data_IF_145047090142
#
_entry.id   IF_145047090142
#
_cell.length_a   1.000
_cell.length_b   1.000
_cell.length_c   1.000
_cell.angle_alpha   90.00
_cell.angle_beta   90.00
_cell.angle_gamma   90.00
#
_symmetry.space_group_name_H-M   'P 1'
#
loop_
_entity.id
_entity.type
_entity.pdbx_description
1 polymer ?
#
# COMPACT_ATOMS: atom_id res chain seq x y z
N UNK A 1 -6.15 -23.86 -3.76
CA UNK A 1 -6.26 -22.11 -3.94
C UNK A 1 -5.41 -21.58 -3.30
N UNK A 2 -4.83 -20.81 -3.81
CA UNK A 2 -3.46 -19.68 -3.31
C UNK A 2 -4.01 -18.29 -2.62
N UNK A 3 -4.20 -18.22 -1.57
CA UNK A 3 -5.22 -17.64 -0.47
C UNK A 3 -4.33 -16.64 -0.34
N UNK A 4 -3.04 -16.58 -0.17
CA UNK A 4 -2.13 -15.86 0.01
C UNK A 4 -1.92 -14.63 -0.88
N UNK A 5 -1.75 -15.20 -2.71
CA UNK A 5 -1.74 -14.33 -3.48
C UNK A 5 -3.24 -13.77 -3.21
N UNK A 6 -3.88 -13.86 -3.70
CA UNK A 6 -5.85 -13.41 -3.22
C UNK A 6 -5.42 -11.94 -2.45
N UNK A 7 -5.01 -12.63 -1.02
CA UNK A 7 -5.09 -12.01 -0.01
C UNK A 7 -4.21 -10.44 -0.21
N UNK A 8 -3.25 -10.64 -1.00
CA UNK A 8 -1.89 -9.84 -1.00
C UNK A 8 -2.60 -9.00 -2.35
N UNK A 9 -3.63 -9.47 -3.48
CA UNK A 9 -4.02 -8.63 -4.33
C UNK A 9 -5.00 -7.95 -3.46
N UNK A 10 -5.38 -8.13 -2.59
CA UNK A 10 -6.37 -7.38 -2.09
C UNK A 10 -5.98 -6.35 -1.53
N UNK A 11 -4.97 -6.29 -0.71
CA UNK A 11 -4.40 -5.55 0.44
C UNK A 11 -4.24 -4.62 -0.68
N UNK A 12 -3.00 -4.74 -1.55
CA UNK A 12 -2.57 -3.95 -2.76
C UNK A 12 -3.69 -3.08 -3.11
N UNK A 13 -4.94 -3.53 -3.78
CA UNK A 13 -6.03 -2.68 -4.16
C UNK A 13 -6.36 -1.52 -3.43
N UNK A 14 -6.43 -2.03 -1.88
CA UNK A 14 -6.92 -1.18 -1.14
C UNK A 14 -6.02 -0.08 -0.73
N UNK A 15 -4.67 -0.42 -0.40
CA UNK A 15 -3.84 0.89 -0.55
C UNK A 15 -3.83 1.56 -1.73
N UNK A 16 -4.13 1.10 -3.05
CA UNK A 16 -4.13 2.01 -3.98
C UNK A 16 -5.79 2.87 -4.17
N UNK A 17 -6.74 2.12 -3.79
CA UNK A 17 -7.59 2.98 -3.83
C UNK A 17 -7.52 4.15 -3.02
N UNK A 18 -6.66 3.82 -1.58
CA UNK A 18 -6.42 5.06 -0.73
C UNK A 18 -5.60 6.19 -0.94
N UNK A 19 -4.54 5.73 -1.90
CA UNK A 19 -3.86 6.45 -2.80
C UNK A 19 -4.15 7.57 -4.05
N UNK A 20 -5.08 6.85 -4.63
CA UNK A 20 -5.86 8.03 -5.68
C UNK A 20 -7.61 8.33 -5.05
N UNK A 21 -7.06 8.32 -3.92
CA UNK A 21 -8.55 8.89 -3.53
C UNK A 21 -8.64 10.47 -3.41
N UNK A 22 -7.23 10.74 -3.05
CA UNK A 22 -6.91 12.10 -2.84
C UNK A 22 -5.37 12.39 -3.56
N UNK A 23 -5.32 13.51 -4.10
CA UNK A 23 -3.82 13.90 -4.72
C UNK A 23 -2.51 13.95 -3.25
N UNK A 24 -2.45 14.21 -2.52
CA UNK A 24 -2.34 14.18 -0.99
C UNK A 24 -1.79 12.23 -0.49
N UNK A 25 -2.47 11.78 -0.56
CA UNK A 25 -2.88 10.33 -0.12
C UNK A 25 -1.38 9.79 -0.14
N UNK A 26 -0.59 9.51 -0.84
CA UNK A 26 0.49 9.23 -1.08
C UNK A 26 1.67 9.89 -0.23
N UNK A 27 1.55 10.90 0.31
CA UNK A 27 2.18 11.40 0.58
C UNK A 27 1.84 11.43 1.97
N UNK A 28 0.99 11.14 2.57
CA UNK A 28 -0.10 11.20 3.92
C UNK A 28 0.50 9.70 4.40
N UNK A 29 0.00 9.12 3.40
CA UNK A 29 0.52 7.22 3.90
C UNK A 29 2.09 7.19 4.64
N UNK A 30 2.74 7.79 3.11
CA UNK A 30 3.97 7.67 3.52
C UNK A 30 4.93 7.99 4.62
N UNK A 31 4.55 9.44 5.40
CA UNK A 31 4.84 10.10 6.74
C UNK A 31 4.43 9.44 7.89
N UNK A 32 2.95 8.53 7.68
CA UNK A 32 2.70 7.94 8.73
C UNK A 32 2.77 6.82 8.79
N UNK A 33 3.18 5.97 7.45
CA UNK A 33 3.78 4.70 7.71
C UNK A 33 5.29 4.32 8.15
N UNK A 34 5.92 5.37 8.06
CA UNK A 34 7.52 5.71 7.88
C UNK A 34 8.00 4.88 6.52
N UNK A 35 6.87 4.92 5.47
CA UNK A 35 7.37 3.94 4.76
C UNK A 35 7.57 5.25 3.28
N UNK A 36 9.25 5.09 2.54
CA UNK A 36 9.17 6.18 1.47
C UNK A 36 8.12 5.90 0.81
N UNK A 37 7.71 7.10 0.41
CA UNK A 37 6.93 7.24 -0.91
C UNK A 37 6.99 6.66 -2.15
N UNK A 38 8.54 6.65 -2.55
CA UNK A 38 8.93 5.87 -3.94
C UNK A 38 8.69 4.48 -3.67
N UNK A 39 9.13 3.47 -2.63
CA UNK A 39 8.13 2.35 -2.00
C UNK A 39 6.48 2.60 -2.21
N UNK A 40 5.97 2.91 -1.56
CA UNK A 40 4.49 3.38 -2.28
C UNK A 40 4.15 3.16 -3.79
N UNK A 41 4.64 3.96 -4.05
CA UNK A 41 5.01 4.50 -5.58
C UNK A 41 4.88 2.97 -6.48
N UNK A 42 6.11 2.21 -6.21
CA UNK A 42 6.51 1.41 -6.87
C UNK A 42 5.35 0.05 -6.67
N UNK A 43 4.43 -0.44 -5.27
CA UNK A 43 3.62 -1.33 -5.23
C UNK A 43 3.22 -0.91 -5.89
N UNK A 44 1.95 0.48 -6.39
CA UNK A 44 0.66 0.90 -6.66
C UNK A 44 0.79 0.90 -8.42
N UNK A 45 2.49 1.16 -8.76
CA UNK A 45 2.23 0.98 -10.29
C UNK A 45 3.07 -0.38 -10.90
N UNK A 46 2.67 -1.42 -10.23
CA UNK A 46 3.38 -2.94 -10.35
C UNK A 46 4.57 -3.14 -11.53
N UNK A 47 5.62 -1.91 -10.44
CA UNK A 47 6.87 -1.99 -10.78
C UNK A 47 7.25 -3.43 -10.24
N UNK A 48 8.66 -3.96 -11.42
CA UNK A 48 9.26 -5.09 -11.13
C UNK A 48 9.64 -5.75 -9.39
N UNK A 49 9.79 -4.41 -8.61
CA UNK A 49 10.03 -4.30 -7.39
C UNK A 49 8.66 -4.75 -6.51
N UNK A 50 8.47 -5.73 -5.92
CA UNK A 50 6.88 -5.83 -5.17
C UNK A 50 7.47 -5.72 -3.96
N UNK A 51 6.98 -5.10 -2.81
CA UNK A 51 7.37 -4.91 -1.49
C UNK A 51 6.75 -6.29 -0.58
N UNK A 52 7.34 -6.84 0.06
CA UNK A 52 7.12 -7.90 1.03
C UNK A 52 5.06 -7.76 1.65
N UNK A 53 5.20 -8.80 2.56
CA UNK A 53 3.95 -9.06 2.57
C UNK A 53 3.71 -8.32 4.25
N UNK A 54 4.87 -7.89 5.06
CA UNK A 54 4.87 -7.04 6.55
C UNK A 54 4.92 -5.44 5.94
N UNK A 55 5.29 -5.02 4.83
CA UNK A 55 4.90 -3.78 4.22
C UNK A 55 3.65 -3.38 3.86
N UNK A 56 2.94 -4.25 2.92
CA UNK A 56 1.71 -4.31 2.50
C UNK A 56 0.89 -4.22 3.94
N UNK A 57 0.75 -5.54 4.28
CA UNK A 57 -0.09 -5.23 5.98
C UNK A 57 0.35 -3.72 6.67
N UNK A 58 1.54 -3.73 6.66
CA UNK A 58 1.82 -2.20 7.50
C UNK A 58 1.23 -0.93 6.85
N UNK A 59 1.46 -0.74 5.67
CA UNK A 59 0.43 0.06 4.79
C UNK A 59 -0.97 -0.23 5.12
N UNK A 60 -1.79 -1.19 4.98
CA UNK A 60 -3.13 -1.30 5.23
C UNK A 60 -3.30 -0.94 6.47
N UNK A 61 -2.68 -1.23 7.65
CA UNK A 61 -3.24 -1.38 8.49
C UNK A 61 -3.07 0.35 9.20
N UNK A 62 -2.10 1.01 8.69
CA UNK A 62 -1.57 2.71 8.46
C UNK A 62 -3.08 3.31 8.04
N UNK A 63 -3.60 2.84 7.17
CA UNK A 63 -4.75 3.38 6.55
C UNK A 63 -5.68 3.11 7.25
N UNK A 64 -6.21 2.30 7.77
CA UNK A 64 -7.26 2.04 9.02
C UNK A 64 -7.19 3.10 10.30
N UNK A 65 -6.17 3.37 10.22
CA UNK A 65 -5.60 4.05 11.28
C UNK A 65 -6.01 5.93 11.12
N UNK A 66 -5.97 6.09 9.67
CA UNK A 66 -5.81 7.74 9.08
C UNK A 66 -7.68 7.69 8.68
N UNK A 67 -8.40 6.36 8.46
CA UNK A 67 -9.91 6.68 8.20
C UNK A 67 -10.39 7.05 9.33
#
# INVERSE_FOLDING_TARGET
MDTEAADREMLIQYIRQFVDSQRGNQKLLAEASSIPQNKISSLIRERSFSPGMDTIIKLAETIQNIQ
#
